data_IF_422402976498
#
_entry.id   IF_422402976498
#
_cell.length_a   1.000
_cell.length_b   1.000
_cell.length_c   1.000
_cell.angle_alpha   90.00
_cell.angle_beta   90.00
_cell.angle_gamma   90.00
#
_symmetry.space_group_name_H-M   'P 1'
#
loop_
_entity.id
_entity.type
_entity.pdbx_description
1 polymer ?
#
# COMPACT_ATOMS: atom_id res chain seq x y z
N UNK A 1 -6.72 -26.61 6.02
CA UNK A 1 -6.60 -25.16 6.18
C UNK A 1 -6.37 -24.35 7.35
N UNK A 2 -5.54 -23.34 7.63
CA UNK A 2 -5.81 -22.70 9.08
C UNK A 2 -6.67 -21.80 9.09
N UNK A 3 -7.17 -22.08 10.50
CA UNK A 3 -8.18 -20.81 10.77
C UNK A 3 -7.64 -19.92 11.26
N UNK A 4 -8.24 -18.55 10.94
CA UNK A 4 -7.64 -17.56 11.47
C UNK A 4 -7.96 -17.14 12.77
N UNK A 5 -7.63 -17.04 13.94
CA UNK A 5 -7.96 -16.65 15.31
C UNK A 5 -8.78 -15.16 14.92
N UNK A 6 -9.79 -14.88 15.62
CA UNK A 6 -11.06 -14.22 15.63
C UNK A 6 -10.22 -12.62 16.00
N UNK A 7 -9.15 -12.43 16.34
CA UNK A 7 -8.21 -11.23 16.56
C UNK A 7 -7.44 -11.19 14.70
N UNK A 8 -7.09 -11.90 14.43
CA UNK A 8 -6.78 -11.85 12.98
C UNK A 8 -7.65 -11.65 11.73
N UNK A 9 -8.66 -12.12 12.40
CA UNK A 9 -10.04 -11.99 11.16
C UNK A 9 -10.75 -10.37 11.52
N UNK A 10 -10.56 -10.08 12.40
CA UNK A 10 -11.04 -8.38 13.05
C UNK A 10 -10.02 -7.66 12.33
N UNK A 11 -8.99 -7.82 12.31
CA UNK A 11 -7.65 -7.07 11.65
C UNK A 11 -7.93 -7.42 10.21
N UNK A 12 -8.38 -8.47 9.52
CA UNK A 12 -8.40 -8.25 8.11
C UNK A 12 -9.81 -8.07 7.32
N UNK A 13 -10.59 -7.97 8.09
CA UNK A 13 -12.17 -7.17 7.74
C UNK A 13 -11.35 -5.72 7.86
N UNK A 14 -11.07 -4.88 9.28
CA UNK A 14 -10.35 -3.63 9.19
C UNK A 14 -9.42 -3.30 7.51
N UNK A 15 -8.36 -4.09 7.43
CA UNK A 15 -7.81 -3.85 6.14
C UNK A 15 -8.72 -3.89 4.94
N UNK A 16 -9.88 -4.85 5.21
CA UNK A 16 -10.92 -4.62 3.34
C UNK A 16 -11.74 -3.39 3.83
N UNK A 17 -11.91 -3.26 4.75
CA UNK A 17 -13.01 -1.90 4.88
C UNK A 17 -12.03 -0.45 4.35
N UNK A 18 -10.84 -0.39 5.47
CA UNK A 18 -9.99 0.29 4.60
C UNK A 18 -9.41 0.56 3.09
N UNK A 19 -9.16 -0.61 2.42
CA UNK A 19 -9.00 -0.88 1.39
C UNK A 19 -10.29 -0.26 0.09
N UNK A 20 -11.79 -0.69 0.65
CA UNK A 20 -12.40 -0.23 -0.07
C UNK A 20 -12.89 1.04 0.02
N UNK A 21 -12.76 1.96 1.47
CA UNK A 21 -12.66 3.10 1.70
C UNK A 21 -11.48 3.77 1.01
N UNK A 22 -10.65 3.81 -0.02
CA UNK A 22 -9.40 4.25 -0.06
C UNK A 22 -8.36 4.80 0.43
N UNK A 23 -8.50 4.05 2.04
CA UNK A 23 -7.49 4.38 3.27
C UNK A 23 -6.31 3.17 2.99
N UNK A 24 -5.99 3.07 1.69
CA UNK A 24 -5.01 2.11 1.30
C UNK A 24 -3.38 2.37 2.13
N UNK A 25 -3.49 4.07 2.38
CA UNK A 25 -1.94 4.64 2.78
C UNK A 25 -2.31 5.02 4.20
N UNK A 26 -2.56 4.04 5.69
CA UNK A 26 -2.59 4.47 6.56
C UNK A 26 -1.57 5.07 6.94
N UNK A 27 -1.53 5.94 8.29
CA UNK A 27 -0.71 6.86 8.93
C UNK A 27 0.79 6.83 8.85
N UNK A 28 0.73 4.84 9.31
CA UNK A 28 2.27 4.17 9.86
C UNK A 28 2.49 4.01 8.08
N UNK A 29 1.72 3.58 7.19
CA UNK A 29 2.02 3.59 6.03
C UNK A 29 2.63 4.20 5.71
N UNK A 30 2.12 5.45 5.61
CA UNK A 30 2.93 6.76 4.76
C UNK A 30 4.31 7.52 5.67
N UNK A 31 4.01 7.34 7.12
CA UNK A 31 5.23 7.88 7.86
C UNK A 31 6.30 6.47 7.22
N UNK A 32 6.20 5.18 7.02
CA UNK A 32 7.41 4.57 6.36
C UNK A 32 7.95 4.57 4.95
N UNK A 33 6.80 5.14 4.27
CA UNK A 33 7.24 6.05 2.67
C UNK A 33 8.23 6.75 3.33
N UNK A 34 7.57 7.70 3.84
CA UNK A 34 7.90 9.05 4.12
C UNK A 34 9.43 9.16 4.47
N UNK A 35 9.66 7.95 5.54
CA UNK A 35 10.82 8.04 6.70
C UNK A 35 12.16 7.49 5.14
N UNK A 36 11.47 6.34 4.25
CA UNK A 36 12.32 5.87 3.61
C UNK A 36 12.97 6.38 2.51
N UNK A 37 12.50 8.15 2.05
CA UNK A 37 13.07 8.90 1.59
C UNK A 37 13.63 10.21 2.58
N UNK A 38 13.58 10.04 3.31
CA UNK A 38 14.22 11.26 4.27
C UNK A 38 13.39 12.42 4.46
N UNK A 39 12.12 12.23 4.25
CA UNK A 39 11.06 12.82 4.21
C UNK A 39 10.96 14.16 3.00
N UNK A 40 11.88 14.19 1.78
CA UNK A 40 12.61 14.72 0.63
C UNK A 40 11.08 14.19 -0.51
N UNK A 41 10.19 15.38 -0.46
CA UNK A 41 8.76 15.45 -1.21
C UNK A 41 9.47 15.09 -2.64
N UNK A 42 10.39 15.96 -2.93
CA UNK A 42 10.81 15.46 -4.72
C UNK A 42 11.42 13.97 -5.07
N UNK A 43 11.83 12.83 -3.78
CA UNK A 43 12.69 12.03 -3.66
C UNK A 43 10.94 11.06 -3.62
N UNK A 44 10.25 11.43 -2.48
CA UNK A 44 8.90 10.78 -2.50
C UNK A 44 8.34 10.49 -3.92
N UNK A 45 7.68 11.56 -4.38
CA UNK A 45 7.11 11.60 -5.70
C UNK A 45 7.52 10.92 -6.47
N UNK A 46 8.35 11.48 -7.07
CA UNK A 46 9.25 10.55 -8.03
C UNK A 46 8.91 9.15 -7.91
N UNK A 47 9.40 8.31 -6.65
CA UNK A 47 9.54 6.78 -6.60
C UNK A 47 8.24 6.47 -6.70
N UNK A 48 7.51 7.12 -6.46
CA UNK A 48 5.79 6.83 -5.85
C UNK A 48 5.12 6.48 -7.65
N UNK A 49 5.65 8.09 -8.44
CA UNK A 49 5.13 7.95 -9.94
C UNK A 49 6.06 6.42 -10.94
N UNK A 50 7.55 6.11 -10.37
CA UNK A 50 7.91 5.18 -11.26
C UNK A 50 7.66 3.70 -10.88
N UNK A 51 7.20 3.59 -9.39
CA UNK A 51 6.58 2.61 -9.36
C UNK A 51 5.23 2.17 -9.78
N UNK A 52 4.44 3.23 -9.85
CA UNK A 52 2.78 3.13 -10.37
C UNK A 52 3.50 2.92 -12.21
N UNK A 53 4.03 3.28 -12.61
CA UNK A 53 4.29 3.25 -13.78
C UNK A 53 4.84 1.63 -14.12
N UNK A 54 5.56 1.37 -13.41
CA UNK A 54 5.74 0.27 -13.42
C UNK A 54 5.11 -1.22 -13.48
N UNK A 55 4.06 -0.53 -12.71
CA UNK A 55 3.09 -1.80 -12.07
C UNK A 55 1.82 -1.65 -13.22
N UNK A 56 1.55 -0.64 -13.97
CA UNK A 56 1.51 -0.40 -14.89
C UNK A 56 1.95 -0.63 -16.73
N UNK A 57 3.24 -1.26 -16.76
CA UNK A 57 4.01 -1.70 -18.03
C UNK A 57 4.07 -3.04 -17.20
N UNK A 58 3.36 -3.84 -16.38
CA UNK A 58 3.80 -4.99 -16.16
C UNK A 58 2.21 -5.82 -16.30
N UNK A 59 1.57 -4.80 -15.77
CA UNK A 59 -0.30 -5.46 -16.29
C UNK A 59 -0.55 -5.31 -17.47
N UNK A 60 0.25 -4.68 -18.65
CA UNK A 60 -0.14 -4.34 -19.63
C UNK A 60 1.02 -6.16 -20.43
N UNK A 61 1.78 -6.23 -19.49
CA UNK A 61 2.77 -7.83 -20.31
C UNK A 61 1.83 -9.20 -19.73
N UNK A 62 0.83 -8.94 -19.00
CA UNK A 62 0.27 -10.49 -18.86
C UNK A 62 -1.76 -10.23 -19.51
N UNK A 63 -1.96 -8.94 -19.79
CA UNK A 63 -3.33 -9.13 -20.50
C UNK A 63 -3.23 -9.38 -22.48
#
# INVERSE_FOLDING_TARGET
MHQLTNKQYEEYQRLCHARDHGQMLTPDGLRLVCAGYDYDPEAIGKHMLETLAKFQSEEKTYR
#
